data_IF_910049043367
#
_entry.id   IF_910049043367
#
_cell.length_a   1.000
_cell.length_b   1.000
_cell.length_c   1.000
_cell.angle_alpha   90.00
_cell.angle_beta   90.00
_cell.angle_gamma   90.00
#
_symmetry.space_group_name_H-M   'P 1'
#
loop_
_entity.id
_entity.type
_entity.pdbx_description
1 polymer ?
#
# COMPACT_ATOMS: atom_id res chain seq x y z
N UNK A 1 15.64 9.55 5.40
CA UNK A 1 15.48 8.22 4.89
C UNK A 1 14.64 8.38 3.77
N UNK A 2 14.60 8.33 2.75
CA UNK A 2 14.36 8.46 1.41
C UNK A 2 12.55 8.57 1.17
N UNK A 3 12.12 8.72 1.15
CA UNK A 3 10.32 8.03 1.31
C UNK A 3 10.73 7.69 -0.13
N UNK A 4 10.52 6.53 -1.10
CA UNK A 4 10.55 5.94 -2.39
C UNK A 4 9.17 6.25 -2.29
N UNK A 5 9.24 6.79 -3.68
CA UNK A 5 7.34 6.98 -4.34
C UNK A 5 7.37 5.85 -5.56
N UNK A 6 6.61 5.07 -5.26
CA UNK A 6 6.44 3.74 -6.46
C UNK A 6 4.97 4.46 -7.30
N UNK A 7 5.36 3.91 -8.39
CA UNK A 7 4.34 4.19 -9.86
C UNK A 7 3.80 2.72 -9.77
N UNK A 8 2.25 3.26 -10.04
CA UNK A 8 1.55 1.83 -9.85
C UNK A 8 0.51 2.13 -10.75
N UNK A 9 -0.35 1.18 -11.15
CA UNK A 9 -1.15 0.97 -12.75
C UNK A 9 -2.35 0.60 -11.66
N UNK A 10 -3.27 1.19 -11.39
CA UNK A 10 -4.88 1.11 -10.07
C UNK A 10 -5.41 0.43 -11.39
N UNK A 11 -6.54 -0.48 -11.02
CA UNK A 11 -7.03 -1.50 -11.35
C UNK A 11 -7.96 -1.01 -12.47
N UNK A 12 -8.47 0.84 -12.40
CA UNK A 12 -9.23 1.29 -13.28
C UNK A 12 -8.16 1.93 -14.67
N UNK A 13 -6.80 1.31 -14.79
CA UNK A 13 -5.95 0.97 -15.49
C UNK A 13 -5.78 2.85 -15.61
N UNK A 14 -5.45 3.84 -14.56
CA UNK A 14 -5.26 4.99 -14.16
C UNK A 14 -3.72 5.01 -13.30
N UNK A 15 -2.75 5.75 -14.19
CA UNK A 15 -1.44 5.36 -13.35
C UNK A 15 -1.40 6.44 -12.05
N UNK A 16 -1.26 5.86 -10.61
CA UNK A 16 -0.97 6.49 -9.52
C UNK A 16 0.59 6.29 -8.85
N UNK A 17 1.24 7.48 -8.69
CA UNK A 17 1.94 7.36 -7.51
C UNK A 17 1.55 7.36 -6.15
N UNK A 18 2.28 6.32 -5.95
CA UNK A 18 2.29 5.97 -3.79
C UNK A 18 3.38 6.22 -3.42
N UNK A 19 3.38 6.76 -2.14
CA UNK A 19 4.66 6.44 -0.62
C UNK A 19 4.26 5.68 -0.02
N UNK A 20 4.46 4.73 0.65
CA UNK A 20 4.02 3.65 1.68
C UNK A 20 5.32 3.50 2.77
N UNK A 21 4.97 3.98 3.93
CA UNK A 21 5.68 3.90 5.20
C UNK A 21 5.49 3.02 5.98
N UNK A 22 6.44 1.46 6.21
CA UNK A 22 6.12 0.65 7.61
C UNK A 22 5.81 1.15 9.03
N UNK A 23 4.64 1.16 9.70
CA UNK A 23 4.48 1.35 10.45
C UNK A 23 3.88 0.37 11.48
N UNK A 24 3.39 0.47 12.77
CA UNK A 24 2.92 -0.36 13.63
C UNK A 24 1.56 0.16 14.17
N UNK A 25 0.57 -0.87 14.29
CA UNK A 25 -1.10 -0.63 14.45
C UNK A 25 -1.48 -1.66 15.52
N UNK A 26 -1.36 -1.12 16.74
CA UNK A 26 -2.50 -2.41 17.36
C UNK A 26 -1.51 -3.76 17.29
N UNK A 27 0.09 -3.80 17.79
CA UNK A 27 0.86 -4.56 17.58
C UNK A 27 0.83 -5.59 16.31
N UNK A 28 0.24 -4.62 15.43
CA UNK A 28 -0.03 -5.08 14.10
C UNK A 28 1.29 -4.67 13.04
N UNK A 29 1.98 -5.17 12.32
CA UNK A 29 2.90 -4.43 11.37
C UNK A 29 2.04 -3.88 10.42
N UNK A 30 1.86 -2.83 9.64
CA UNK A 30 1.29 -2.09 8.52
C UNK A 30 1.78 -1.25 7.76
N UNK A 31 1.16 -0.75 6.98
CA UNK A 31 2.35 -0.01 5.92
C UNK A 31 1.17 1.14 5.55
N UNK A 32 1.25 2.13 6.28
CA UNK A 32 0.59 3.44 5.65
C UNK A 32 1.06 4.21 3.95
N UNK A 33 0.13 4.13 3.01
CA UNK A 33 -0.07 4.45 1.84
C UNK A 33 -0.40 5.41 1.88
N UNK A 34 0.09 6.55 1.07
CA UNK A 34 0.01 8.03 0.66
C UNK A 34 -0.25 8.08 -0.94
N UNK A 35 -1.25 8.47 -1.44
CA UNK A 35 -1.26 9.01 -2.71
C UNK A 35 -1.69 10.03 -3.23
N UNK A 36 -0.92 10.49 -4.22
CA UNK A 36 -0.61 12.34 -4.50
C UNK A 36 -2.13 12.85 -4.95
N UNK A 37 -3.31 12.57 -4.52
CA UNK A 37 -4.70 13.04 -4.71
C UNK A 37 -4.91 13.00 -2.90
N UNK A 38 -4.12 12.82 -1.92
CA UNK A 38 -3.88 13.57 -0.43
C UNK A 38 -4.89 11.74 -0.37
N UNK A 39 -5.28 11.09 -0.84
CA UNK A 39 -6.09 10.00 -0.06
C UNK A 39 -4.95 9.03 0.54
N UNK A 40 -5.46 8.41 1.64
CA UNK A 40 -4.65 7.53 2.34
C UNK A 40 -5.18 6.34 3.09
N UNK A 41 -4.24 4.86 2.57
CA UNK A 41 -4.76 3.98 3.15
C UNK A 41 -3.69 3.03 4.28
N UNK A 42 -4.25 2.18 4.92
CA UNK A 42 -4.01 1.45 5.49
C UNK A 42 -3.52 0.14 5.42
N UNK A 43 -2.94 -0.35 5.26
CA UNK A 43 -2.61 -1.94 4.36
C UNK A 43 -1.93 -2.70 5.94
N UNK A 44 -2.27 -3.95 5.44
CA UNK A 44 -1.66 -5.26 6.96
C UNK A 44 -1.63 -6.37 5.80
N UNK A 45 -0.96 -6.81 6.01
CA UNK A 45 -0.97 -8.67 6.07
C UNK A 45 -1.36 -9.58 6.61
N UNK A 46 -2.12 -10.60 6.48
CA UNK A 46 -3.33 -11.21 6.88
C UNK A 46 -2.59 -12.79 6.32
N UNK A 47 -1.74 -13.40 6.74
CA UNK A 47 -1.24 -14.58 6.22
C UNK A 47 -0.67 -14.02 4.65
N UNK A 48 -1.19 -14.70 3.51
CA UNK A 48 -1.07 -14.23 2.02
C UNK A 48 -1.98 -13.20 1.83
N UNK A 49 -2.95 -12.76 2.24
CA UNK A 49 -3.66 -11.74 1.72
C UNK A 49 -3.46 -10.28 2.41
N UNK A 50 -3.18 -9.73 1.43
CA UNK A 50 -3.27 -7.63 1.98
C UNK A 50 -5.24 -7.56 2.10
N UNK A 51 -4.81 -6.90 3.37
CA UNK A 51 -6.45 -6.21 3.57
C UNK A 51 -5.80 -4.34 4.29
N UNK A 52 -6.70 -3.68 4.49
CA UNK A 52 -7.03 -2.04 4.67
C UNK A 52 -7.82 -2.33 5.58
N UNK A 53 -7.22 -1.19 7.08
CA UNK A 53 -7.76 -1.10 7.67
C UNK A 53 -8.66 0.04 7.85
N UNK A 54 -8.74 1.06 7.13
CA UNK A 54 -9.38 2.61 6.67
C UNK A 54 -10.47 2.65 5.54
N UNK A 55 -11.11 4.05 5.66
CA UNK A 55 -12.38 4.42 5.15
C UNK A 55 -11.61 4.74 3.37
N UNK A 56 -10.54 4.37 3.00
CA UNK A 56 -10.32 4.85 1.44
C UNK A 56 -10.53 2.92 0.65
N UNK A 57 -11.74 2.97 0.64
CA UNK A 57 -12.45 1.58 -0.27
C UNK A 57 -11.41 1.56 -1.68
N UNK A 58 -10.04 1.21 -1.88
CA UNK A 58 -9.37 0.26 -2.45
C UNK A 58 -10.12 -0.45 -2.65
N UNK A 59 -10.37 -0.88 -4.11
CA UNK A 59 -10.82 -2.18 -5.07
C UNK A 59 -9.83 -2.88 -4.99
N UNK A 60 -10.11 -4.10 -5.09
CA UNK A 60 -9.65 -5.21 -4.73
C UNK A 60 -8.19 -5.78 -6.00
N UNK A 61 -8.27 -4.79 -7.02
CA UNK A 61 -7.44 -5.37 -7.87
C UNK A 61 -6.15 -3.79 -7.21
N UNK A 62 -6.44 -2.84 -6.91
CA UNK A 62 -5.44 -1.66 -6.31
C UNK A 62 -5.09 -2.37 -4.91
N UNK A 63 -5.65 -2.81 -4.14
CA UNK A 63 -5.09 -3.60 -2.92
C UNK A 63 -3.97 -4.41 -3.39
N UNK A 64 -4.67 -5.57 -4.64
CA UNK A 64 -3.64 -6.61 -4.59
C UNK A 64 -2.02 -5.90 -5.43
N UNK A 65 -2.27 -4.96 -6.11
CA UNK A 65 -1.10 -4.52 -6.91
C UNK A 65 -0.33 -3.68 -5.66
N UNK A 66 -1.16 -2.84 -4.69
CA UNK A 66 -0.25 -2.26 -3.76
C UNK A 66 0.33 -3.25 -2.83
N UNK A 67 -0.30 -3.93 -2.49
CA UNK A 67 0.26 -5.15 -1.90
C UNK A 67 1.46 -5.83 -2.21
N UNK A 68 1.59 -6.15 -3.47
CA UNK A 68 2.38 -6.90 -4.39
C UNK A 68 3.42 -5.59 -4.58
N UNK A 69 3.58 -4.52 -4.90
CA UNK A 69 4.93 -3.74 -4.66
C UNK A 69 5.52 -3.35 -3.31
N UNK A 70 4.49 -3.46 -2.28
CA UNK A 70 5.43 -3.70 -1.13
C UNK A 70 5.63 -4.78 -0.67
N UNK A 71 5.64 -5.70 -0.97
CA UNK A 71 5.86 -7.52 -0.87
C UNK A 71 7.32 -7.47 -1.93
N UNK A 72 7.55 -6.74 -2.96
CA UNK A 72 8.61 -6.48 -3.52
C UNK A 72 9.61 -5.69 -3.23
N UNK A 73 9.02 -4.77 -2.80
CA UNK A 73 10.21 -3.65 -1.81
C UNK A 73 10.95 -4.44 -0.39
N UNK A 74 10.01 -5.40 0.21
CA UNK A 74 10.78 -5.46 1.26
C UNK A 74 11.69 -7.33 0.98
N UNK A 75 11.30 -7.51 -0.25
CA UNK A 75 12.45 -8.79 -0.59
C UNK A 75 13.83 -8.09 -1.75
N UNK A 76 13.73 -6.79 -2.11
CA UNK A 76 15.30 -5.93 -2.57
C UNK A 76 15.58 -5.31 -1.62
N UNK A 77 15.30 -5.18 -0.43
CA UNK A 77 15.91 -4.78 0.68
C UNK A 77 17.07 -5.35 2.30
#
# INVERSE_FOLDING_TARGET
MSQMSYKVMMGNGTEQMIRFDPAEFKNLKVWNVSFDNGQKAMLYKLGNEWMQHNESELDSNSLLTIGKQIDHSLTEG
#
